data_IF_741165104849
#
_entry.id   IF_741165104849
#
_cell.length_a   1.000
_cell.length_b   1.000
_cell.length_c   1.000
_cell.angle_alpha   90.00
_cell.angle_beta   90.00
_cell.angle_gamma   90.00
#
_symmetry.space_group_name_H-M   'P 1'
#
loop_
_entity.id
_entity.type
_entity.pdbx_description
1 polymer ?
#
# COMPACT_ATOMS: atom_id res chain seq x y z
N UNK A 1 -62.06 -8.79 -17.62
CA UNK A 1 -61.81 -8.59 -16.41
C UNK A 1 -60.53 -7.86 -16.53
N UNK A 2 -60.39 -6.54 -16.60
CA UNK A 2 -60.32 -5.37 -15.36
C UNK A 2 -59.28 -5.87 -14.32
N UNK A 3 -58.42 -4.63 -14.43
CA UNK A 3 -57.32 -4.58 -13.95
C UNK A 3 -57.09 -4.73 -12.30
N UNK A 4 -55.50 -4.85 -12.04
CA UNK A 4 -54.86 -4.61 -10.75
C UNK A 4 -53.89 -3.84 -11.26
N UNK A 5 -53.68 -2.38 -11.08
CA UNK A 5 -52.76 -1.55 -10.93
C UNK A 5 -52.18 -1.29 -9.44
N UNK A 6 -50.42 -0.91 -9.03
CA UNK A 6 -50.61 -0.90 -7.63
C UNK A 6 -48.65 0.13 -8.38
N UNK A 7 -48.74 1.17 -8.07
CA UNK A 7 -48.06 2.22 -7.40
C UNK A 7 -46.25 1.92 -8.01
N UNK A 8 -46.00 3.18 -8.55
CA UNK A 8 -44.90 3.70 -8.20
C UNK A 8 -44.10 3.33 -7.10
N UNK A 9 -42.96 3.28 -6.83
CA UNK A 9 -41.84 4.54 -5.83
C UNK A 9 -40.65 4.71 -6.70
N UNK A 10 -40.99 6.33 -7.20
CA UNK A 10 -39.99 7.22 -7.64
C UNK A 10 -38.99 7.67 -6.45
N UNK A 11 -37.76 7.10 -6.48
CA UNK A 11 -36.86 7.40 -5.63
C UNK A 11 -36.11 8.29 -6.13
N UNK A 12 -36.60 9.44 -5.20
CA UNK A 12 -36.00 10.83 -5.23
C UNK A 12 -34.64 10.43 -5.22
N UNK A 13 -33.55 10.67 -5.71
CA UNK A 13 -32.09 11.16 -5.83
C UNK A 13 -31.82 12.16 -5.13
N UNK A 14 -32.13 12.80 -4.30
CA UNK A 14 -31.36 14.30 -4.60
C UNK A 14 -29.97 13.77 -4.02
N UNK A 15 -29.17 14.34 -4.72
CA UNK A 15 -28.15 14.96 -4.91
C UNK A 15 -27.82 16.31 -4.57
N UNK A 16 -27.55 16.24 -2.74
CA UNK A 16 -27.03 17.64 -2.58
C UNK A 16 -25.90 17.87 -2.96
N UNK A 17 -25.64 18.66 -4.09
CA UNK A 17 -24.23 19.36 -4.85
C UNK A 17 -24.07 20.57 -3.63
N UNK A 18 -23.00 20.09 -3.12
CA UNK A 18 -21.89 20.98 -1.90
C UNK A 18 -20.70 19.93 -1.85
N UNK A 19 -19.68 20.57 -1.86
CA UNK A 19 -18.77 22.13 -2.44
C UNK A 19 -17.47 21.77 -3.01
N UNK A 20 -17.24 22.64 -3.97
CA UNK A 20 -16.20 22.69 -5.04
C UNK A 20 -15.36 23.17 -3.46
N UNK A 21 -13.56 22.47 -3.98
CA UNK A 21 -12.29 23.11 -3.45
C UNK A 21 -12.35 23.00 -1.95
N UNK A 22 -11.75 22.04 -1.52
CA UNK A 22 -10.08 21.94 -0.61
C UNK A 22 -9.74 21.46 -0.55
N UNK A 23 -8.43 21.33 -1.31
CA UNK A 23 -6.61 21.16 -0.59
C UNK A 23 -5.98 21.85 -1.85
N UNK A 24 -5.57 22.86 -2.16
CA UNK A 24 -4.79 23.04 -2.29
C UNK A 24 -4.55 24.75 -0.80
N UNK A 25 -2.76 24.44 -0.39
CA UNK A 25 -2.34 25.36 0.87
C UNK A 25 -1.73 24.35 1.65
N UNK A 26 -0.50 23.79 1.67
CA UNK A 26 0.47 25.50 2.31
C UNK A 26 1.96 25.18 1.63
N UNK A 27 2.21 26.29 0.87
CA UNK A 27 3.71 26.67 0.94
C UNK A 27 4.06 27.84 0.63
N UNK A 28 3.54 28.65 1.84
CA UNK A 28 4.02 30.35 1.99
C UNK A 28 4.57 30.52 3.54
N UNK A 29 5.94 30.74 3.41
CA UNK A 29 6.48 31.75 4.44
C UNK A 29 7.83 31.48 4.94
N UNK A 30 9.03 31.75 4.49
CA UNK A 30 10.45 32.02 5.11
C UNK A 30 10.93 32.79 4.15
N UNK A 31 11.73 34.26 3.95
CA UNK A 31 11.72 35.20 5.15
C UNK A 31 12.00 36.48 4.47
N UNK A 32 11.53 37.50 4.65
CA UNK A 32 12.42 38.78 4.77
C UNK A 32 12.12 39.71 5.61
N UNK A 33 13.47 40.08 5.60
CA UNK A 33 13.52 41.14 6.65
C UNK A 33 14.41 40.23 8.23
N UNK A 34 15.50 40.88 8.03
CA UNK A 34 15.85 41.69 9.21
C UNK A 34 17.38 42.57 8.99
N UNK A 35 16.35 44.14 9.36
CA UNK A 35 17.64 45.17 9.23
C UNK A 35 18.48 45.22 10.88
N UNK A 36 19.22 45.34 10.62
CA UNK A 36 20.38 46.51 12.18
C UNK A 36 21.09 47.10 11.59
N UNK A 37 21.23 48.52 11.48
CA UNK A 37 22.27 49.07 11.34
C UNK A 37 22.91 49.77 12.79
N UNK A 38 24.19 49.84 11.96
CA UNK A 38 25.53 50.79 12.89
C UNK A 38 26.74 50.39 13.80
N UNK A 39 27.56 50.66 13.27
CA UNK A 39 28.67 51.16 13.62
C UNK A 39 30.06 50.55 14.59
N UNK A 40 31.17 50.38 13.40
CA UNK A 40 32.19 51.09 13.89
C UNK A 40 33.73 49.63 12.99
N UNK A 41 34.28 50.99 12.76
CA UNK A 41 35.66 50.36 11.72
C UNK A 41 36.52 49.54 12.16
N UNK A 42 36.90 48.25 11.58
CA UNK A 42 37.92 48.01 11.77
C UNK A 42 38.30 47.40 10.16
N UNK A 43 39.63 48.06 9.79
CA UNK A 43 40.31 47.86 8.73
C UNK A 43 40.81 46.19 8.12
N UNK A 44 40.96 46.08 6.92
CA UNK A 44 41.94 44.93 6.03
C UNK A 44 41.58 43.48 5.99
N UNK A 45 41.88 42.27 5.17
CA UNK A 45 42.09 42.38 3.94
C UNK A 45 41.35 41.80 2.36
N UNK A 46 42.04 42.08 1.24
CA UNK A 46 41.31 42.02 0.09
C UNK A 46 41.10 40.47 -0.03
N UNK A 47 39.84 39.44 -0.32
CA UNK A 47 40.04 38.26 -0.62
C UNK A 47 38.95 38.02 -1.54
N UNK A 48 38.64 38.75 -2.48
CA UNK A 48 37.62 38.75 -3.08
C UNK A 48 37.25 37.44 -4.23
N UNK A 49 38.16 36.44 -4.41
CA UNK A 49 38.23 35.63 -4.82
C UNK A 49 37.83 33.98 -4.33
N UNK A 50 37.93 33.93 -3.05
CA UNK A 50 38.06 32.80 -2.33
C UNK A 50 36.11 32.34 -2.31
N UNK A 51 35.58 33.26 -1.81
CA UNK A 51 34.03 33.01 -1.10
C UNK A 51 32.95 32.94 -2.33
N UNK A 52 33.10 33.18 -3.50
CA UNK A 52 32.59 33.25 -4.76
C UNK A 52 32.24 31.68 -5.43
N UNK A 53 34.15 30.86 -5.15
CA UNK A 53 34.08 29.43 -5.19
C UNK A 53 33.51 28.42 -4.60
N UNK A 54 33.34 28.87 -3.04
CA UNK A 54 32.59 28.41 -1.97
C UNK A 54 31.00 28.37 -2.45
N UNK A 55 30.76 29.54 -2.76
CA UNK A 55 29.24 29.60 -2.82
C UNK A 55 28.79 29.20 -4.15
N UNK A 56 29.29 28.72 -5.23
CA UNK A 56 29.13 27.92 -6.05
C UNK A 56 28.83 26.40 -6.26
N UNK A 57 30.27 26.17 -5.41
CA UNK A 57 30.13 24.65 -5.06
C UNK A 57 28.81 24.04 -4.11
N UNK A 58 28.91 24.95 -3.10
CA UNK A 58 27.71 25.03 -2.01
C UNK A 58 26.52 25.13 -2.60
N UNK A 59 25.88 25.59 -3.67
CA UNK A 59 24.95 25.55 -5.30
C UNK A 59 24.69 24.29 -6.04
N UNK A 60 25.79 23.64 -6.46
CA UNK A 60 25.98 22.48 -7.37
C UNK A 60 25.79 21.40 -6.18
N UNK A 61 25.98 21.22 -4.99
CA UNK A 61 26.10 19.99 -4.19
C UNK A 61 24.75 20.22 -3.36
N UNK A 62 24.35 21.15 -3.46
CA UNK A 62 22.49 21.46 -2.97
C UNK A 62 21.87 21.18 -4.08
N UNK A 63 21.86 21.85 -4.84
CA UNK A 63 20.93 21.62 -6.57
C UNK A 63 21.40 19.84 -6.85
N UNK A 64 22.33 19.20 -6.50
CA UNK A 64 22.02 17.67 -6.91
C UNK A 64 21.75 17.14 -5.48
N UNK A 65 21.65 17.57 -4.47
CA UNK A 65 20.34 17.01 -3.41
C UNK A 65 19.37 17.16 -3.52
N UNK A 66 18.77 18.19 -4.12
CA UNK A 66 17.49 18.52 -4.28
C UNK A 66 16.98 17.28 -5.86
N UNK A 67 17.83 17.66 -6.95
CA UNK A 67 17.66 16.66 -8.08
C UNK A 67 17.60 15.43 -7.62
N UNK A 68 18.45 14.46 -6.36
CA UNK A 68 18.26 13.60 -6.03
C UNK A 68 17.27 13.20 -5.49
N UNK A 69 16.80 14.13 -4.77
CA UNK A 69 15.68 14.04 -3.89
C UNK A 69 14.33 13.97 -4.58
N UNK A 70 14.43 14.49 -5.96
CA UNK A 70 13.12 14.63 -6.61
C UNK A 70 12.82 14.05 -7.83
N UNK A 71 14.11 13.09 -7.72
CA UNK A 71 13.50 12.23 -8.97
C UNK A 71 13.56 10.51 -8.32
N UNK A 72 13.36 10.22 -7.27
CA UNK A 72 12.66 8.85 -6.85
C UNK A 72 11.31 8.67 -6.70
N UNK A 73 11.50 8.35 -8.07
CA UNK A 73 9.43 7.60 -8.95
C UNK A 73 9.22 6.88 -8.10
N UNK A 74 8.15 6.76 -7.27
CA UNK A 74 7.42 5.77 -6.72
C UNK A 74 7.14 4.60 -7.00
N UNK A 75 6.86 4.71 -8.11
CA UNK A 75 6.69 3.17 -9.36
C UNK A 75 8.40 2.76 -9.28
N UNK A 76 8.84 3.49 -9.50
CA UNK A 76 10.36 2.02 -9.47
C UNK A 76 10.90 1.72 -8.15
N UNK A 77 10.83 2.46 -6.88
CA UNK A 77 11.16 2.45 -5.94
C UNK A 77 9.75 0.61 -5.69
N UNK A 78 8.65 0.86 -5.85
CA UNK A 78 7.46 -0.17 -5.88
C UNK A 78 8.23 -1.79 -6.36
N UNK A 79 8.54 -1.30 -7.60
CA UNK A 79 8.69 -2.65 -8.84
C UNK A 79 10.34 -3.10 -7.67
N UNK A 80 10.95 -2.44 -7.45
CA UNK A 80 12.26 -3.00 -6.72
C UNK A 80 11.91 -3.85 -5.53
N UNK A 81 10.91 -3.55 -4.82
CA UNK A 81 10.28 -3.71 -3.11
C UNK A 81 9.20 -5.05 -3.90
N UNK A 82 8.80 -5.07 -4.97
CA UNK A 82 8.66 -6.40 -5.61
C UNK A 82 9.20 -7.28 -5.94
N UNK A 83 10.18 -7.12 -7.37
CA UNK A 83 11.62 -8.21 -7.16
C UNK A 83 11.88 -8.03 -5.95
N UNK A 84 12.45 -7.84 -5.08
CA UNK A 84 13.02 -8.53 -3.68
C UNK A 84 11.62 -9.44 -2.65
N UNK A 85 10.42 -8.84 -2.75
CA UNK A 85 9.93 -9.61 -2.54
C UNK A 85 10.11 -11.39 -3.12
N UNK A 86 9.95 -11.68 -4.52
CA UNK A 86 9.81 -12.48 -5.33
C UNK A 86 11.23 -13.19 -4.41
N UNK A 87 12.09 -12.63 -5.17
CA UNK A 87 13.33 -12.91 -4.95
C UNK A 87 14.06 -13.69 -3.64
N UNK A 88 13.32 -13.34 -2.51
CA UNK A 88 13.23 -13.71 -1.12
C UNK A 88 12.11 -14.90 -1.03
N UNK A 89 11.00 -15.25 -1.91
CA UNK A 89 10.57 -16.32 -1.56
C UNK A 89 10.88 -17.31 -2.41
N UNK A 90 11.32 -17.52 -3.44
CA UNK A 90 12.26 -17.95 -4.10
C UNK A 90 14.05 -18.79 -3.64
N UNK A 91 14.40 -17.97 -2.64
CA UNK A 91 15.38 -18.23 -1.60
C UNK A 91 15.26 -19.13 -0.57
N UNK A 92 13.71 -18.71 0.00
CA UNK A 92 13.51 -19.47 1.24
C UNK A 92 12.85 -20.97 0.74
N UNK A 93 12.27 -20.72 -0.43
CA UNK A 93 11.95 -22.25 -0.81
C UNK A 93 12.89 -23.03 -1.70
N UNK A 94 14.27 -22.25 -1.88
CA UNK A 94 14.90 -23.62 -2.03
C UNK A 94 15.56 -23.68 -0.72
N UNK A 95 15.45 -22.92 -0.56
CA UNK A 95 16.42 -23.57 1.68
C UNK A 95 15.60 -24.57 2.40
N UNK A 96 14.28 -24.35 2.11
CA UNK A 96 13.10 -25.14 2.93
C UNK A 96 12.99 -26.50 1.93
N UNK A 97 13.12 -26.33 0.47
CA UNK A 97 13.26 -27.73 -0.54
C UNK A 97 14.23 -28.57 -0.36
N UNK A 98 15.48 -28.46 0.01
CA UNK A 98 16.44 -28.60 0.78
C UNK A 98 16.19 -29.71 1.78
N UNK A 99 15.56 -29.18 2.71
CA UNK A 99 14.80 -30.04 4.37
C UNK A 99 13.19 -30.61 4.01
N UNK A 100 12.68 -30.98 2.87
CA UNK A 100 11.30 -31.00 2.70
C UNK A 100 11.28 -32.22 3.62
N UNK A 101 11.43 -32.58 4.83
CA UNK A 101 10.57 -33.59 5.94
C UNK A 101 9.23 -32.82 5.52
N UNK A 102 8.59 -33.87 6.23
CA UNK A 102 7.29 -33.73 6.72
C UNK A 102 7.14 -32.74 7.53
N UNK A 103 7.88 -32.04 8.54
CA UNK A 103 8.36 -30.91 9.63
C UNK A 103 7.72 -30.13 8.94
N UNK A 104 7.98 -29.78 7.78
CA UNK A 104 7.88 -28.31 7.00
C UNK A 104 6.45 -27.78 6.59
N UNK A 105 5.69 -28.98 6.74
CA UNK A 105 4.24 -28.88 5.92
C UNK A 105 3.27 -29.06 7.27
N UNK A 106 3.94 -29.15 8.81
CA UNK A 106 3.32 -29.55 9.63
C UNK A 106 1.74 -28.99 10.00
N UNK A 107 2.15 -27.78 9.73
CA UNK A 107 0.75 -27.08 9.57
C UNK A 107 0.20 -26.39 8.35
N UNK A 108 -1.09 -26.87 8.06
CA UNK A 108 -2.01 -26.32 6.54
C UNK A 108 -2.68 -25.03 6.62
N UNK A 109 -2.12 -23.68 5.79
CA UNK A 109 -2.86 -23.15 6.09
C UNK A 109 -4.26 -23.02 5.83
N UNK A 110 -5.08 -21.87 6.30
CA UNK A 110 -6.63 -22.14 6.83
C UNK A 110 -7.05 -20.83 5.33
N UNK A 111 -7.40 -21.47 4.22
CA UNK A 111 -8.29 -20.86 3.42
C UNK A 111 -9.47 -20.49 4.38
N UNK A 112 -9.96 -18.98 4.01
CA UNK A 112 -10.93 -18.50 4.06
C UNK A 112 -11.20 -17.17 4.56
N UNK A 113 -11.94 -16.50 5.61
CA UNK A 113 -12.35 -15.08 6.21
C UNK A 113 -11.44 -14.50 6.59
N UNK A 114 -10.45 -13.83 6.69
CA UNK A 114 -9.91 -13.29 7.76
C UNK A 114 -9.88 -11.66 8.61
N UNK A 115 -10.80 -11.49 9.41
CA UNK A 115 -10.70 -9.44 10.34
C UNK A 115 -9.19 -9.07 9.93
N UNK A 116 -9.08 -7.83 9.25
CA UNK A 116 -8.09 -7.41 8.79
C UNK A 116 -8.33 -5.82 9.27
N UNK A 117 -7.20 -5.42 9.67
CA UNK A 117 -6.39 -4.00 10.27
C UNK A 117 -5.59 -4.07 10.13
N UNK A 118 -5.41 -2.76 9.34
CA UNK A 118 -3.98 -2.06 8.60
C UNK A 118 -4.31 -0.28 9.35
N UNK A 119 -3.07 -0.11 9.78
CA UNK A 119 -2.56 0.99 9.99
C UNK A 119 -1.05 1.78 8.81
N UNK A 120 -1.95 2.85 8.59
CA UNK A 120 -1.29 3.71 7.15
C UNK A 120 -0.09 4.40 8.49
N UNK A 121 1.11 5.00 7.68
CA UNK A 121 1.91 5.39 8.18
C UNK A 121 1.06 7.01 8.95
N UNK A 122 0.27 7.25 8.38
CA UNK A 122 -0.51 8.55 9.29
C UNK A 122 -0.97 7.94 10.17
N UNK A 123 -1.18 7.09 10.53
CA UNK A 123 -1.82 6.78 12.00
C UNK A 123 -3.31 6.46 11.65
N UNK A 124 -4.04 6.20 10.30
CA UNK A 124 -5.43 6.01 9.78
C UNK A 124 -5.71 4.58 9.95
N UNK A 125 -6.67 4.06 10.64
CA UNK A 125 -6.77 2.87 10.63
C UNK A 125 -7.57 2.56 9.39
N UNK A 126 -7.64 1.48 8.55
CA UNK A 126 -8.50 0.27 7.78
C UNK A 126 -8.83 -0.64 7.95
N UNK A 127 -10.11 -0.49 8.02
CA UNK A 127 -10.88 -2.12 8.78
C UNK A 127 -11.12 -2.83 7.62
N UNK A 128 -10.47 -4.03 6.84
CA UNK A 128 -11.11 -4.71 5.85
C UNK A 128 -11.62 -6.19 6.38
N UNK A 129 -12.05 -7.01 5.31
CA UNK A 129 -12.27 -8.33 5.30
C UNK A 129 -11.28 -8.89 4.04
N UNK A 130 -10.70 -10.13 4.09
CA UNK A 130 -9.98 -10.14 3.40
C UNK A 130 -10.10 -11.99 3.18
N UNK A 131 -11.15 -12.50 2.26
CA UNK A 131 -10.79 -14.00 1.88
C UNK A 131 -9.81 -14.03 0.84
N UNK A 132 -8.33 -15.43 1.56
CA UNK A 132 -7.88 -16.28 0.94
C UNK A 132 -8.05 -17.71 0.62
N UNK A 133 -7.62 -18.03 -0.48
CA UNK A 133 -7.07 -18.86 -0.66
C UNK A 133 -6.14 -19.69 -0.95
N UNK A 134 -5.57 -20.91 -0.22
CA UNK A 134 -4.23 -20.91 -0.82
C UNK A 134 -4.68 -22.53 -1.61
N UNK A 135 -3.27 -23.09 -2.49
CA UNK A 135 -3.40 -23.66 -3.35
C UNK A 135 -1.69 -24.09 -3.39
N UNK A 136 -1.30 -25.84 -3.47
CA UNK A 136 -0.08 -26.10 -3.26
C UNK A 136 0.30 -25.85 -4.87
N UNK A 137 1.60 -25.65 -4.72
CA UNK A 137 2.01 -25.31 -6.02
C UNK A 137 3.75 -26.25 -6.09
N UNK A 138 3.87 -27.04 -5.31
CA UNK A 138 4.50 -28.18 -5.05
C UNK A 138 6.16 -27.50 -4.50
N UNK A 139 6.06 -26.41 -4.22
CA UNK A 139 7.26 -25.34 -3.27
C UNK A 139 6.86 -24.45 -2.94
N UNK A 140 5.55 -24.64 -2.35
CA UNK A 140 4.94 -23.22 -1.62
C UNK A 140 3.32 -23.53 -1.78
N UNK A 141 2.54 -22.46 -1.27
CA UNK A 141 1.39 -22.21 -1.76
C UNK A 141 1.26 -20.50 -2.23
N UNK A 142 0.72 -21.16 -3.61
CA UNK A 142 0.10 -19.62 -4.52
C UNK A 142 -1.50 -19.21 -3.43
N UNK A 143 -0.84 -17.48 -3.48
CA UNK A 143 -2.28 -17.16 -2.69
C UNK A 143 -3.11 -16.56 -3.81
N UNK A 144 -4.58 -16.89 -3.50
CA UNK A 144 -5.61 -15.97 -4.29
C UNK A 144 -6.83 -15.49 -3.96
N UNK A 145 -7.60 -14.45 -4.30
CA UNK A 145 -8.76 -14.13 -3.24
C UNK A 145 -8.80 -12.83 -3.48
N UNK A 146 -9.63 -12.01 -2.26
CA UNK A 146 -9.82 -10.60 -2.30
C UNK A 146 -9.94 -10.02 -1.33
N UNK A 147 -9.86 -8.47 -0.70
CA UNK A 147 -9.87 -7.95 0.45
C UNK A 147 -11.10 -7.07 -0.30
N UNK A 148 -11.58 -6.45 0.92
CA UNK A 148 -12.65 -5.45 0.79
C UNK A 148 -12.54 -4.60 2.33
N UNK A 149 -12.42 -3.29 2.05
CA UNK A 149 -12.72 -2.09 3.02
C UNK A 149 -14.24 -2.57 3.61
N UNK A 150 -14.49 -2.64 4.51
CA UNK A 150 -15.43 -2.82 5.67
C UNK A 150 -16.93 -1.55 5.07
N UNK A 151 -16.30 -0.72 5.61
CA UNK A 151 -17.31 0.39 4.55
C UNK A 151 -17.64 0.53 3.28
N UNK A 152 -16.96 -0.40 2.47
CA UNK A 152 -17.53 -0.96 0.95
C UNK A 152 -16.93 0.00 -0.13
N UNK A 153 -15.77 1.11 0.30
CA UNK A 153 -14.86 1.99 -0.12
C UNK A 153 -13.82 1.63 -1.16
N UNK A 154 -13.75 0.10 -0.71
CA UNK A 154 -12.29 -0.50 -1.65
C UNK A 154 -12.58 -1.75 -1.30
N UNK A 155 -12.02 -2.34 -2.86
CA UNK A 155 -12.55 -4.09 -2.92
C UNK A 155 -10.96 -3.91 -4.21
N UNK A 156 -10.36 -5.07 -3.06
CA UNK A 156 -8.62 -5.61 -4.21
C UNK A 156 -8.90 -7.05 -4.53
N UNK A 157 -9.08 -7.19 -5.54
CA UNK A 157 -8.41 -8.80 -6.21
C UNK A 157 -6.90 -8.61 -5.93
N UNK A 158 -6.60 -10.42 -5.37
CA UNK A 158 -5.22 -10.57 -5.13
C UNK A 158 -4.77 -11.03 -6.61
N UNK A 159 -4.01 -10.72 -7.47
CA UNK A 159 -3.39 -11.24 -9.08
C UNK A 159 -2.35 -12.10 -8.80
N UNK A 160 -1.32 -11.80 -7.89
CA UNK A 160 -0.68 -12.50 -7.75
C UNK A 160 -0.19 -12.79 -5.96
N UNK A 161 0.08 -13.82 -5.31
CA UNK A 161 1.19 -13.99 -4.16
C UNK A 161 1.77 -15.65 -3.98
N UNK A 162 2.48 -15.69 -3.02
CA UNK A 162 2.90 -16.65 -2.59
C UNK A 162 3.24 -16.72 -1.06
N UNK A 163 3.60 -17.97 -0.02
CA UNK A 163 4.13 -17.92 0.73
C UNK A 163 4.48 -19.39 0.53
N UNK A 164 5.52 -19.52 1.40
CA UNK A 164 6.62 -20.70 2.16
C UNK A 164 5.46 -21.62 2.65
N UNK A 165 5.87 -22.93 3.32
CA UNK A 165 5.12 -24.80 3.79
C UNK A 165 4.76 -24.09 5.22
N UNK A 166 6.07 -23.28 5.41
CA UNK A 166 6.20 -23.27 6.77
C UNK A 166 5.28 -21.77 7.51
N UNK A 167 5.00 -20.96 6.61
CA UNK A 167 4.21 -19.59 6.73
C UNK A 167 5.00 -18.81 6.90
N UNK A 168 6.56 -18.81 6.98
CA UNK A 168 7.51 -17.78 7.51
C UNK A 168 8.20 -16.69 6.73
N UNK A 169 7.62 -16.76 5.15
CA UNK A 169 7.56 -16.19 4.22
C UNK A 169 6.27 -15.87 3.79
N UNK A 170 5.45 -14.80 3.37
CA UNK A 170 4.92 -14.70 2.08
C UNK A 170 4.74 -13.09 1.92
N UNK A 171 3.97 -13.30 0.55
CA UNK A 171 3.59 -11.96 -0.48
C UNK A 171 2.85 -12.05 -1.33
N UNK A 172 1.94 -11.41 -1.27
CA UNK A 172 1.24 -11.11 -2.48
C UNK A 172 0.73 -9.21 -2.61
N UNK A 173 -0.24 -9.52 -4.23
CA UNK A 173 0.07 -7.99 -4.83
C UNK A 173 -1.99 -8.04 -5.17
N UNK A 174 -2.24 -6.58 -4.59
CA UNK A 174 -3.81 -6.43 -4.54
C UNK A 174 -3.42 -5.26 -5.46
N UNK A 175 -4.74 -5.75 -6.57
CA UNK A 175 -5.19 -4.77 -7.05
C UNK A 175 -6.49 -3.71 -6.91
N UNK A 176 -6.64 -2.38 -7.05
CA UNK A 176 -8.32 -2.36 -7.01
C UNK A 176 -8.99 -3.02 -7.87
N UNK A 177 -10.20 -3.88 -7.87
CA UNK A 177 -10.95 -4.46 -8.57
C UNK A 177 -12.02 -3.84 -9.33
N UNK A 178 -11.60 -4.18 -10.62
CA UNK A 178 -12.45 -3.88 -11.80
C UNK A 178 -13.61 -3.33 -11.98
N UNK A 179 -14.50 -3.96 -11.10
CA UNK A 179 -15.96 -3.90 -10.68
C UNK A 179 -16.15 -2.50 -10.31
N UNK A 180 -15.00 -1.88 -9.40
CA UNK A 180 -15.31 -0.72 -8.95
C UNK A 180 -14.92 0.19 -9.38
N UNK A 181 -13.51 -0.05 -10.62
CA UNK A 181 -13.09 1.02 -11.26
C UNK A 181 -14.09 1.57 -12.81
N UNK A 182 -15.11 0.34 -13.19
CA UNK A 182 -15.71 0.74 -14.14
C UNK A 182 -17.23 1.72 -13.76
N UNK A 183 -17.75 1.82 -12.12
CA UNK A 183 -18.44 2.40 -11.22
C UNK A 183 -18.22 4.01 -11.13
N UNK A 184 -17.14 3.96 -12.11
CA UNK A 184 -16.51 6.03 -11.28
C UNK A 184 -16.49 6.41 -10.52
N UNK A 185 -16.15 4.96 -9.01
CA UNK A 185 -16.41 5.71 -8.26
C UNK A 185 -14.92 6.00 -7.50
N UNK A 186 -14.15 5.89 -7.79
CA UNK A 186 -12.43 6.20 -6.93
C UNK A 186 -11.57 7.14 -7.56
N UNK A 187 -10.46 7.49 -7.11
CA UNK A 187 -9.90 8.42 -7.59
C UNK A 187 -8.28 7.46 -7.46
N UNK A 188 -8.62 6.12 -6.91
CA UNK A 188 -7.52 5.14 -6.79
C UNK A 188 -7.42 4.51 -8.02
N UNK A 189 -7.91 4.57 -9.10
CA UNK A 189 -7.35 3.99 -10.54
C UNK A 189 -6.24 3.66 -10.55
N UNK A 190 -5.80 2.20 -10.57
CA UNK A 190 -4.00 2.36 -10.75
C UNK A 190 -3.45 1.91 -9.66
N UNK A 191 -4.22 1.89 -8.27
CA UNK A 191 -3.45 1.75 -7.14
C UNK A 191 -2.92 0.38 -6.97
N UNK A 192 -1.72 -0.33 -6.81
CA UNK A 192 -1.33 -1.33 -6.69
C UNK A 192 -0.52 -1.49 -5.04
N UNK A 193 -0.90 -2.33 -4.44
CA UNK A 193 -0.51 -3.27 -3.15
C UNK A 193 0.25 -4.32 -3.22
N UNK A 194 1.37 -4.49 -2.58
CA UNK A 194 2.57 -4.98 -2.34
C UNK A 194 2.16 -5.53 -0.94
N UNK A 195 1.89 -6.60 -0.31
CA UNK A 195 1.70 -7.12 1.23
C UNK A 195 2.76 -7.83 1.03
N UNK A 196 3.32 -7.97 2.57
CA UNK A 196 4.29 -8.94 2.50
C UNK A 196 5.19 -9.10 3.98
N UNK A 197 5.16 -10.19 4.30
CA UNK A 197 5.40 -10.93 6.23
C UNK A 197 5.44 -12.19 6.41
N UNK A 198 4.78 -12.91 7.22
CA UNK A 198 4.89 -14.20 7.36
C UNK A 198 3.46 -14.62 8.39
N UNK A 199 2.86 -15.39 7.94
CA UNK A 199 1.90 -16.32 8.68
C UNK A 199 2.01 -17.33 9.62
N UNK A 200 0.98 -17.24 10.66
CA UNK A 200 1.31 -18.43 11.59
C UNK A 200 -0.21 -19.39 11.75
N UNK A 201 0.81 -20.48 10.59
CA UNK A 201 -0.83 -21.18 9.96
C UNK A 201 -1.39 -21.82 11.36
N UNK A 202 -0.73 -22.35 12.28
CA UNK A 202 -1.67 -22.34 13.60
C UNK A 202 -2.40 -21.95 14.69
N UNK A 203 -2.24 -20.16 14.56
CA UNK A 203 -2.78 -18.98 14.98
C UNK A 203 -3.87 -18.89 13.67
N UNK A 204 -4.16 -19.18 12.52
CA UNK A 204 -4.61 -18.56 10.94
C UNK A 204 -4.23 -17.45 11.60
N UNK A 205 -3.43 -16.70 11.48
CA UNK A 205 -2.79 -15.38 11.39
C UNK A 205 -1.63 -14.67 10.73
N UNK A 206 -1.91 -13.36 10.17
CA UNK A 206 -1.05 -13.38 9.36
C UNK A 206 -0.27 -11.65 10.18
N UNK A 207 1.32 -11.72 10.33
CA UNK A 207 2.28 -10.39 10.60
C UNK A 207 2.83 -9.64 9.69
N UNK A 208 2.75 -8.60 9.15
CA UNK A 208 3.36 -7.64 7.80
C UNK A 208 3.56 -6.54 7.99
N UNK A 209 3.57 -6.00 6.15
CA UNK A 209 3.18 -4.44 6.41
C UNK A 209 2.83 -4.38 4.62
N UNK A 210 2.15 -3.51 4.05
CA UNK A 210 2.23 -3.10 3.21
C UNK A 210 2.56 -1.85 2.45
N UNK A 211 2.96 -1.89 0.60
CA UNK A 211 3.13 -0.93 0.00
C UNK A 211 2.16 -1.30 -1.02
N UNK A 212 1.76 0.59 -0.95
CA UNK A 212 1.04 0.80 -2.57
C UNK A 212 2.66 1.42 -3.33
N UNK A 213 2.23 1.41 -5.08
CA UNK A 213 2.54 2.26 -5.93
C UNK A 213 2.26 3.75 -5.86
N UNK A 214 2.06 3.79 -5.16
CA UNK A 214 1.83 5.88 -4.65
C UNK A 214 2.84 5.74 -3.73
N UNK A 215 3.86 5.22 -2.86
CA UNK A 215 4.43 5.58 -1.47
C UNK A 215 3.97 5.46 -0.38
N UNK A 216 2.16 5.25 -0.45
CA UNK A 216 1.31 5.05 0.69
C UNK A 216 1.95 3.74 1.34
N UNK A 217 2.41 3.53 3.10
CA UNK A 217 2.16 2.12 3.37
C UNK A 217 1.91 2.01 4.53
N UNK A 218 2.19 0.57 5.35
CA UNK A 218 1.14 0.45 6.59
C UNK A 218 1.88 -0.67 7.12
N UNK A 219 1.43 -1.16 8.75
CA UNK A 219 1.43 -2.40 9.00
C UNK A 219 0.43 -3.02 9.20
N UNK A 220 0.16 -4.18 8.95
CA UNK A 220 -0.92 -4.73 9.80
C UNK A 220 -0.81 -4.98 11.12
N UNK A 221 -2.42 -4.51 11.99
CA UNK A 221 -2.41 -4.58 13.49
C UNK A 221 -2.93 -5.74 14.12
N UNK A 222 -3.85 -6.30 12.92
CA UNK A 222 -4.72 -7.29 12.82
C UNK A 222 -4.69 -8.19 11.82
N UNK A 223 -4.58 -9.34 12.01
CA UNK A 223 -4.97 -10.07 10.40
C UNK A 223 -5.00 -11.72 10.90
N UNK A 224 -6.60 -12.28 11.39
CA UNK A 224 -6.91 -13.58 11.99
C UNK A 224 -7.91 -13.96 11.40
N UNK A 225 -8.07 -15.13 10.98
CA UNK A 225 -8.98 -16.09 10.79
C UNK A 225 -10.22 -15.96 11.52
N UNK A 226 -10.98 -15.14 10.72
CA UNK A 226 -12.77 -15.26 11.27
C UNK A 226 -13.35 -16.51 10.90
N UNK A 227 -13.39 -17.00 9.78
CA UNK A 227 -14.05 -18.16 9.62
C UNK A 227 -13.08 -18.93 8.38
N UNK A 228 -13.49 -20.35 8.55
CA UNK A 228 -12.49 -21.14 7.67
C UNK A 228 -13.67 -21.73 6.17
N UNK A 229 -13.22 -21.56 5.14
CA UNK A 229 -13.86 -22.32 4.14
C UNK A 229 -13.86 -21.13 3.09
N UNK A 230 -14.15 -22.04 2.10
CA UNK A 230 -14.54 -20.56 0.59
C UNK A 230 -15.64 -20.20 0.54
N UNK A 231 -16.18 -18.99 0.35
CA UNK A 231 -17.46 -18.76 -0.32
C UNK A 231 -17.34 -18.17 -1.50
N UNK A 232 -17.53 -18.76 -2.87
CA UNK A 232 -17.47 -18.67 -4.02
C UNK A 232 -17.93 -17.29 -4.06
N UNK A 233 -17.28 -16.42 -4.90
CA UNK A 233 -17.34 -15.42 -5.67
C UNK A 233 -18.91 -15.19 -6.32
N UNK A 234 -20.19 -15.48 -5.34
CA UNK A 234 -20.79 -15.20 -6.15
C UNK A 234 -21.79 -14.22 -6.85
N UNK A 235 -21.07 -13.85 -8.51
CA UNK A 235 -21.45 -13.09 -9.26
C UNK A 235 -23.22 -12.77 -8.77
N UNK A 236 -23.36 -11.98 -8.54
CA UNK A 236 -25.20 -11.49 -9.07
C UNK A 236 -25.11 -10.68 -10.22
N UNK A 237 -25.42 -11.79 -11.30
CA UNK A 237 -25.50 -11.09 -12.45
C UNK A 237 -26.70 -10.09 -12.60
#
# INVERSE_FOLDING_TARGET
MKFANTKSSHIHINWLRTSKNESIFYLRNLGRGVTYNNGSDRDFPRSTGGIVIISIFALVVIGAFIIGALCSNPTKKFNALLDKAKAKFEEKTATDGANDGDDARRYKPHTGFYDVSCKSRYKKRIKREANLIFTDIGDGYALSGFCKDVNGCGQYDIKEGYCTYDGSYAYWIEHISKELVNQGAFSDKGTIVLNQGAFNFQKGSFEGKWLSNRDERGTFDRFKLKNEGVVAHSYIA
#
